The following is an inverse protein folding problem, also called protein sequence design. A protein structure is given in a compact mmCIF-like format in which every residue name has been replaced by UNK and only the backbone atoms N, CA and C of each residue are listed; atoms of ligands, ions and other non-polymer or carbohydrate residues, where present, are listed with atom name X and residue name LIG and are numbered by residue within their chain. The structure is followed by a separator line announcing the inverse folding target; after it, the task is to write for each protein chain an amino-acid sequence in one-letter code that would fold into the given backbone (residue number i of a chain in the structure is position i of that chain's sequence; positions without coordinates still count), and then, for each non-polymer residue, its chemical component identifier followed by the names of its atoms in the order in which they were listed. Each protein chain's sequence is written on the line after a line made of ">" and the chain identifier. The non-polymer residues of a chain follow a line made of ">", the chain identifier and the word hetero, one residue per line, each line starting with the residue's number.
data_IF_256106405353
#
_entry.id   IF_256106405353
#
_cell.length_a   1.000
_cell.length_b   1.000
_cell.length_c   1.000
_cell.angle_alpha   90.00
_cell.angle_beta   90.00
_cell.angle_gamma   90.00
#
_symmetry.space_group_name_H-M   'P 1'
#
loop_
_entity.id
_entity.type
_entity.pdbx_description
1 polymer ?
#
# COMPACT_ATOMS: atom_id res chain seq x y z
N UNK A 1 -3.17 -16.58 32.27
CA UNK A 1 -2.08 -16.72 31.32
C UNK A 1 -3.35 -17.37 29.64
N UNK A 2 -3.17 -16.58 28.81
CA UNK A 2 -4.13 -16.63 28.04
C UNK A 2 -5.72 -16.13 28.02
N UNK A 3 -6.34 -15.28 27.23
CA UNK A 3 -5.69 -15.25 25.52
C UNK A 3 -5.94 -13.35 25.02
N UNK A 4 -4.83 -13.20 25.13
CA UNK A 4 -5.22 -11.69 24.66
C UNK A 4 -5.33 -11.97 22.92
N UNK A 5 -7.01 -11.74 22.96
CA UNK A 5 -7.57 -12.03 21.58
C UNK A 5 -7.33 -11.08 20.59
N UNK A 6 -6.06 -11.12 19.97
CA UNK A 6 -5.26 -10.57 18.76
C UNK A 6 -5.83 -9.97 18.08
N UNK A 7 -6.25 -8.72 18.37
CA UNK A 7 -7.08 -8.17 17.06
C UNK A 7 -6.85 -8.61 15.12
N UNK A 8 -7.89 -9.37 14.86
CA UNK A 8 -7.65 -10.25 13.41
C UNK A 8 -8.56 -8.35 12.89
N UNK A 9 -7.44 -7.65 12.67
CA UNK A 9 -7.95 -6.05 11.59
C UNK A 9 -7.98 -6.31 10.01
N UNK A 10 -7.69 -7.78 9.86
CA UNK A 10 -7.02 -7.77 8.52
C UNK A 10 -7.52 -8.54 7.66
N UNK A 11 -9.11 -8.80 7.24
CA UNK A 11 -9.64 -9.15 6.44
C UNK A 11 -9.52 -8.52 5.22
N UNK A 12 -8.13 -7.87 4.55
CA UNK A 12 -7.34 -7.18 3.45
C UNK A 12 -7.94 -7.78 2.19
N UNK A 13 -8.78 -8.95 2.33
CA UNK A 13 -8.88 -9.89 1.21
C UNK A 13 -9.84 -9.01 -0.13
N UNK A 14 -9.20 -8.34 -1.20
CA UNK A 14 -9.58 -8.62 -2.39
C UNK A 14 -8.77 -7.56 -3.67
N UNK A 15 -8.10 -6.61 -2.63
CA UNK A 15 -7.14 -5.89 -4.07
C UNK A 15 -5.50 -5.81 -3.38
N UNK A 16 -4.88 -6.16 -4.56
CA UNK A 16 -3.63 -6.33 -4.53
C UNK A 16 -2.60 -4.53 -4.10
N UNK A 17 -1.74 -5.17 -3.58
CA UNK A 17 -0.77 -4.76 -3.06
C UNK A 17 0.41 -4.43 -4.21
N UNK A 18 0.65 -4.93 -4.66
CA UNK A 18 1.82 -5.51 -6.26
C UNK A 18 1.47 -4.28 -7.24
N UNK A 19 2.16 -3.31 -7.82
CA UNK A 19 2.23 -2.74 -8.89
C UNK A 19 1.92 -3.13 -9.96
N UNK A 20 2.20 -4.11 -10.32
CA UNK A 20 1.89 -4.94 -11.61
C UNK A 20 0.31 -4.69 -11.90
N UNK A 21 -0.58 -4.89 -10.99
CA UNK A 21 -1.84 -4.71 -11.16
C UNK A 21 -2.35 -3.20 -11.60
N UNK A 22 -1.55 -1.89 -11.49
CA UNK A 22 -1.77 -0.89 -12.16
C UNK A 22 -0.81 -0.15 -12.89
N UNK A 23 0.58 -0.72 -12.77
CA UNK A 23 1.34 0.32 -14.11
C UNK A 23 2.32 -0.82 -14.73
N UNK A 24 1.78 -2.76 -14.61
CA UNK A 24 2.57 -3.74 -15.12
C UNK A 24 4.18 -3.87 -14.50
N UNK A 25 4.37 -2.84 -13.50
CA UNK A 25 5.99 -2.56 -13.31
C UNK A 25 5.99 -4.53 -12.54
N UNK A 26 6.98 -5.09 -12.56
CA UNK A 26 7.13 -6.38 -12.08
C UNK A 26 8.86 -6.28 -10.74
N UNK A 27 8.09 -6.53 -9.48
CA UNK A 27 9.05 -6.45 -8.70
C UNK A 27 9.04 -7.66 -7.71
N UNK A 28 9.94 -8.33 -7.52
CA UNK A 28 10.95 -9.43 -6.68
C UNK A 28 12.38 -8.53 -5.58
N UNK A 29 11.98 -9.81 -4.20
CA UNK A 29 11.11 -10.93 -4.30
C UNK A 29 9.36 -9.99 -3.86
N UNK A 30 8.27 -10.82 -4.09
CA UNK A 30 6.75 -10.15 -4.00
C UNK A 30 6.30 -10.21 -2.30
N UNK A 31 7.31 -11.15 -1.97
CA UNK A 31 6.85 -11.39 -0.10
C UNK A 31 7.41 -9.79 0.48
N UNK A 32 8.46 -9.60 0.01
CA UNK A 32 9.35 -8.42 0.26
C UNK A 32 8.68 -7.26 0.15
N UNK A 33 7.94 -6.90 -1.13
CA UNK A 33 7.33 -6.32 -1.87
C UNK A 33 6.06 -6.06 -1.21
N UNK A 34 5.49 -7.05 -0.79
CA UNK A 34 3.97 -6.34 0.09
C UNK A 34 3.87 -6.57 1.33
N UNK A 35 5.18 -6.72 1.99
CA UNK A 35 5.19 -6.39 3.19
C UNK A 35 5.78 -4.86 3.63
N UNK A 36 6.89 -4.44 2.83
CA UNK A 36 7.21 -2.95 2.55
C UNK A 36 6.21 -1.96 2.43
N UNK A 37 5.43 -2.07 1.00
CA UNK A 37 4.22 -2.13 0.65
C UNK A 37 3.21 -1.59 1.76
N UNK A 38 3.06 -2.43 2.73
CA UNK A 38 1.92 -2.39 4.10
C UNK A 38 3.00 -1.54 5.30
N UNK A 39 3.68 -1.54 5.91
CA UNK A 39 4.41 -0.36 6.53
C UNK A 39 4.50 0.80 5.92
N UNK A 40 4.34 0.75 4.38
CA UNK A 40 4.59 2.07 3.31
C UNK A 40 2.77 3.21 3.85
N UNK A 41 1.80 2.43 3.65
CA UNK A 41 0.67 2.37 3.82
C UNK A 41 0.17 2.52 5.20
N UNK A 42 1.70 1.73 6.19
CA UNK A 42 1.31 2.98 7.69
C UNK A 42 1.57 4.08 8.21
N UNK A 43 2.46 4.22 7.35
CA UNK A 43 3.52 5.61 7.38
C UNK A 43 2.75 6.52 6.78
N UNK A 44 2.12 6.06 5.68
CA UNK A 44 0.98 7.41 4.74
C UNK A 44 0.16 7.60 5.88
N UNK A 45 -0.67 6.38 6.56
CA UNK A 45 -1.69 6.89 7.08
C UNK A 45 -1.59 7.78 8.50
N UNK A 46 -0.46 7.64 9.13
CA UNK A 46 0.32 8.60 10.23
C UNK A 46 0.30 9.83 9.84
N UNK A 47 1.01 9.81 9.09
CA UNK A 47 1.27 11.52 7.92
C UNK A 47 0.34 12.27 8.08
N UNK A 48 -1.27 11.46 7.46
CA UNK A 48 -2.87 11.49 7.01
C UNK A 48 -3.54 12.09 8.37
N UNK A 49 -3.35 11.46 8.96
CA UNK A 49 -3.74 11.31 10.90
C UNK A 49 -3.12 12.79 11.16
N UNK A 50 -1.63 12.82 11.22
CA UNK A 50 -1.04 14.17 11.85
C UNK A 50 -1.17 15.57 11.22
N UNK A 51 -1.93 15.32 9.58
CA UNK A 51 -1.77 16.63 8.79
C UNK A 51 -3.49 16.88 9.00
N UNK A 52 -4.18 16.01 9.07
CA UNK A 52 -5.60 15.95 9.41
C UNK A 52 -6.26 16.06 7.75
N UNK A 53 -5.53 16.34 7.07
CA UNK A 53 -5.88 15.86 5.62
C UNK A 53 -5.79 14.87 4.59
N UNK A 54 -6.46 14.08 3.82
CA UNK A 54 -6.29 12.90 3.06
C UNK A 54 -5.21 13.18 1.67
N UNK A 55 -4.69 12.04 1.49
CA UNK A 55 -4.03 12.29 -0.30
C UNK A 55 -4.82 12.50 -1.69
N UNK A 56 -4.32 12.97 -2.71
CA UNK A 56 -5.13 13.13 -3.07
C UNK A 56 -4.44 12.17 -4.40
N UNK A 57 -5.11 11.59 -5.67
CA UNK A 57 -4.73 10.73 -6.61
C UNK A 57 -3.28 10.56 -6.84
N UNK A 58 -2.90 12.15 -7.82
CA UNK A 58 -1.42 12.28 -8.16
C UNK A 58 -0.20 12.35 -6.78
N UNK A 59 -0.73 12.30 -5.88
CA UNK A 59 -0.09 13.06 -4.75
C UNK A 59 0.71 11.35 -4.19
N UNK A 60 -0.43 10.53 -4.05
CA UNK A 60 -0.28 9.15 -3.98
C UNK A 60 0.25 8.23 -4.97
N UNK A 61 -0.01 8.75 -6.46
CA UNK A 61 1.24 8.05 -7.19
C UNK A 61 2.29 8.35 -7.07
N UNK A 62 2.90 9.82 -7.09
CA UNK A 62 4.33 10.24 -7.16
C UNK A 62 4.72 9.40 -6.21
N UNK A 63 4.34 9.16 -4.78
CA UNK A 63 5.10 8.71 -3.90
C UNK A 63 4.65 7.48 -3.51
N UNK A 64 4.14 6.60 -4.26
CA UNK A 64 4.30 4.92 -4.01
C UNK A 64 5.43 4.48 -5.45
N UNK A 65 5.33 5.43 -6.36
CA UNK A 65 6.19 4.95 -7.65
C UNK A 65 7.56 5.49 -6.97
N UNK A 66 8.22 6.41 -6.25
CA UNK A 66 9.21 6.43 -5.80
C UNK A 66 9.82 5.38 -4.62
N UNK A 67 8.57 5.06 -3.97
CA UNK A 67 8.94 4.53 -2.93
C UNK A 67 9.46 2.90 -3.39
N UNK A 68 8.62 2.52 -4.52
CA UNK A 68 9.12 1.12 -5.29
C UNK A 68 10.33 1.56 -6.18
N UNK A 69 10.91 2.88 -6.89
CA UNK A 69 12.07 2.85 -6.83
C UNK A 69 13.24 3.37 -6.71
N UNK A 70 13.05 3.76 -4.79
CA UNK A 70 13.79 3.66 -3.95
C UNK A 70 13.95 1.71 -3.11
N UNK A 71 13.09 0.95 -3.36
CA UNK A 71 13.78 0.18 -2.64
C UNK A 71 14.57 -0.67 -3.83
N UNK A 72 14.27 -0.78 -4.94
CA UNK A 72 15.37 -0.91 -6.11
C UNK A 72 16.44 -0.27 -6.52
N UNK A 73 16.37 0.83 -6.10
CA UNK A 73 17.71 1.35 -5.89
C UNK A 73 18.61 0.81 -4.60
N UNK A 74 18.15 0.73 -3.50
CA UNK A 74 18.69 0.04 -2.45
C UNK A 74 19.07 -1.45 -2.64
N UNK A 75 18.86 -1.81 -3.52
CA UNK A 75 18.79 -3.85 -4.14
C UNK A 75 17.84 -4.14 -2.76
N UNK A 76 16.67 -3.72 -2.13
CA UNK A 76 15.28 -4.58 -1.41
C UNK A 76 14.56 -5.21 -2.55
N UNK A 77 14.26 -4.74 -3.56
CA UNK A 77 13.84 -5.15 -5.01
C UNK A 77 14.81 -5.49 -6.00
N UNK A 78 14.30 -6.35 -7.00
CA UNK A 78 14.95 -6.19 -8.56
C UNK A 78 14.03 -6.07 -9.32
N UNK A 79 14.11 -5.01 -10.24
CA UNK A 79 13.02 -4.94 -11.15
C UNK A 79 12.94 -6.08 -12.37
N UNK A 80 12.33 -6.28 -12.89
CA UNK A 80 12.04 -7.67 -13.66
C UNK A 80 11.09 -6.70 -14.95
N UNK A 81 11.54 -7.31 -15.95
CA UNK A 81 10.65 -6.44 -17.22
C UNK A 81 9.21 -6.54 -17.37
N UNK A 82 8.75 -5.42 -17.41
CA UNK A 82 7.66 -5.08 -17.34
C UNK A 82 6.17 -6.13 -17.96
N UNK A 83 4.91 -6.42 -17.23
CA UNK A 83 4.16 -7.64 -17.94
C UNK A 83 3.48 -7.05 -18.89
N UNK A 84 3.31 -7.61 -20.04
CA UNK A 84 2.95 -7.57 -21.07
C UNK A 84 1.12 -7.25 -21.28
N UNK A 85 0.83 -6.41 -21.78
CA UNK A 85 -0.51 -5.58 -21.71
C UNK A 85 -2.05 -6.91 -21.51
N UNK A 86 -1.35 -7.89 -21.96
CA UNK A 86 -2.27 -8.76 -22.24
C UNK A 86 -2.69 -9.41 -20.77
N UNK A 87 -1.40 -9.84 -19.75
CA UNK A 87 -2.00 -10.05 -18.14
C UNK A 87 -2.92 -8.79 -17.94
N UNK A 88 -2.57 -7.24 -19.09
CA UNK A 88 -3.06 -6.48 -17.93
C UNK A 88 -4.83 -6.49 -18.81
N UNK A 89 -5.42 -7.13 -19.11
CA UNK A 89 -6.98 -7.25 -19.14
C UNK A 89 -7.72 -7.85 -18.07
N UNK A 90 -6.60 -7.39 -17.00
CA UNK A 90 -6.80 -8.10 -15.72
C UNK A 90 -6.65 -7.06 -14.53
N UNK A 91 -5.93 -5.59 -15.10
CA UNK A 91 -5.20 -4.60 -13.82
C UNK A 91 -6.19 -3.64 -13.95
N UNK A 92 -6.18 -3.46 -12.07
CA UNK A 92 -6.89 -2.35 -11.99
C UNK A 92 -6.96 -1.10 -12.45
N UNK A 93 -5.62 -0.75 -13.39
CA UNK A 93 -5.25 0.43 -13.45
C UNK A 93 -5.04 1.40 -12.22
N UNK A 94 -4.12 2.44 -12.37
CA UNK A 94 -3.52 3.19 -11.50
C UNK A 94 -4.77 3.60 -10.79
N UNK A 95 -5.68 4.45 -11.32
CA UNK A 95 -6.31 5.38 -10.50
C UNK A 95 -7.27 4.13 -9.61
N UNK A 96 -7.66 3.14 -10.06
CA UNK A 96 -8.57 2.08 -9.46
C UNK A 96 -7.83 1.78 -8.29
N UNK A 97 -6.42 1.17 -8.56
CA UNK A 97 -5.74 0.94 -7.47
C UNK A 97 -4.78 1.84 -6.09
N UNK A 98 -4.89 3.36 -6.74
CA UNK A 98 -4.41 4.24 -6.35
C UNK A 98 -5.99 5.00 -5.12
N UNK A 99 -7.24 4.70 -5.62
CA UNK A 99 -8.21 4.57 -4.75
C UNK A 99 -8.47 3.76 -3.73
N UNK A 100 -8.11 2.14 -3.67
CA UNK A 100 -7.92 1.40 -3.21
C UNK A 100 -6.84 1.79 -2.02
N UNK A 101 -5.87 2.10 -2.19
CA UNK A 101 -4.48 2.29 -1.47
C UNK A 101 -5.29 3.45 -0.36
N UNK A 102 -6.45 4.28 -0.57
CA UNK A 102 -6.42 5.83 -0.40
C UNK A 102 -7.43 5.27 0.70
N UNK A 103 -8.75 4.28 0.16
CA UNK A 103 -9.43 3.83 1.43
C UNK A 103 -9.22 2.58 2.42
N UNK A 104 -7.75 2.05 2.22
CA UNK A 104 -6.88 1.47 2.98
C UNK A 104 -6.70 2.52 4.02
N UNK A 105 -5.52 3.52 4.22
CA UNK A 105 -5.15 4.37 4.52
C UNK A 105 -6.16 5.39 5.49
N UNK A 106 -7.40 5.73 4.56
CA UNK A 106 -8.16 6.16 5.16
C UNK A 106 -9.01 5.25 6.61
N UNK A 107 -9.16 4.11 6.26
CA UNK A 107 -9.45 2.72 7.33
C UNK A 107 -8.36 2.93 8.32
N UNK A 108 -7.22 2.57 8.51
CA UNK A 108 -6.37 3.34 9.43
C UNK A 108 -6.35 4.20 10.32
N UNK A 109 -6.43 5.38 9.53
CA UNK A 109 -6.92 6.62 10.61
C UNK A 109 -7.95 7.04 10.96
N UNK A 110 -9.24 6.17 10.29
CA UNK A 110 -10.49 5.74 11.05
C UNK A 110 -10.75 5.20 12.23
N UNK A 111 -9.42 4.17 12.04
CA UNK A 111 -9.16 2.81 13.06
C UNK A 111 -8.86 3.54 14.30
N UNK A 112 -7.58 4.24 13.82
CA UNK A 112 -6.72 4.51 15.08
C UNK A 112 -7.53 5.96 15.78
N UNK A 113 -8.44 6.73 15.75
CA UNK A 113 -9.00 7.59 15.85
C UNK A 113 -10.28 7.06 16.78
N UNK A 114 -10.73 6.00 16.20
CA UNK A 114 -11.98 5.47 17.35
C UNK A 114 -11.24 4.89 18.59
N UNK A 115 -10.36 3.97 19.02
CA UNK A 115 -9.65 3.28 19.22
C UNK A 115 -8.61 3.96 20.02
N UNK A 116 -8.20 4.93 20.13
CA UNK A 116 -7.10 5.95 20.31
C UNK A 116 -5.80 5.62 20.35
N UNK A 117 -5.40 4.67 19.21
CA UNK A 117 -3.92 4.85 19.42
C UNK A 117 -3.38 4.62 17.63
N UNK A 118 -2.53 5.33 16.94
CA UNK A 118 -1.49 5.02 16.29
C UNK A 118 0.27 5.15 16.70
N UNK A 119 0.25 5.32 17.55
CA UNK A 119 -0.20 5.84 19.02
C UNK A 119 -0.26 7.63 18.93
N UNK A 120 -1.66 7.87 19.99
CA UNK A 120 -1.88 9.39 20.75
C UNK A 120 -0.96 9.14 21.86
#
# INVERSE_FOLDING_TARGET
>A
MDDTKSSNPMKFGSMPLDPIYAWGIVLEPVETLIERTSGFIEQLARESLERGAEFEDEELERRFLAFFDQLVQEGTLTRLPDAPPEMGRRILGPRRWLRAQRIRINRLVEHWREHGGADL
#
